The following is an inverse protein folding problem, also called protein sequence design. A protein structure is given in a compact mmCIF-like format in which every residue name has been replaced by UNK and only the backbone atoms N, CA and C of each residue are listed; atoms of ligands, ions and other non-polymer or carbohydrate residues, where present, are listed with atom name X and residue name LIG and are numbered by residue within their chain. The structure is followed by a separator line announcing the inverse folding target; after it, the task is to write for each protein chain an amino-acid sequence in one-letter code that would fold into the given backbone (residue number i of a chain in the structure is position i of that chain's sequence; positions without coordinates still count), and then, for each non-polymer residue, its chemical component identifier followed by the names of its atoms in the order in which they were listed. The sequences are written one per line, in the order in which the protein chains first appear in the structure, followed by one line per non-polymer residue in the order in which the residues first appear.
data_IF_828735910487
#
_entry.id   IF_828735910487
#
_cell.length_a   1.000
_cell.length_b   1.000
_cell.length_c   1.000
_cell.angle_alpha   90.00
_cell.angle_beta   90.00
_cell.angle_gamma   90.00
#
_symmetry.space_group_name_H-M   'P 1'
#
loop_
_entity.id
_entity.type
_entity.pdbx_description
1 polymer ?
#
# COMPACT_ATOMS: atom_id res chain seq x y z
N UNK A 1 19.83 11.60 11.82
CA UNK A 1 18.68 12.05 10.81
C UNK A 1 18.89 10.80 9.96
N UNK A 2 20.23 10.13 9.10
CA UNK A 2 20.31 8.79 8.61
C UNK A 2 20.74 7.86 9.34
N UNK A 3 20.16 7.19 10.72
CA UNK A 3 20.04 6.26 11.30
C UNK A 3 18.23 5.88 11.57
N UNK A 4 17.78 7.21 11.61
CA UNK A 4 16.10 6.61 11.22
C UNK A 4 15.49 6.34 9.90
N UNK A 5 16.94 7.06 9.36
CA UNK A 5 16.25 6.58 7.29
C UNK A 5 16.86 5.35 7.67
N UNK A 6 18.17 4.73 7.89
CA UNK A 6 18.22 3.15 7.78
C UNK A 6 17.07 2.16 8.54
N UNK A 7 16.79 2.74 9.78
CA UNK A 7 15.52 1.89 10.61
C UNK A 7 14.14 1.58 10.09
N UNK A 8 13.90 2.93 9.05
CA UNK A 8 12.85 2.68 8.17
C UNK A 8 13.07 2.35 7.06
N UNK A 9 13.29 2.24 6.29
CA UNK A 9 13.93 1.38 5.66
C UNK A 9 14.19 -0.09 5.67
N UNK A 10 14.48 -0.30 6.70
CA UNK A 10 15.07 -1.66 7.29
C UNK A 10 13.51 -1.83 8.18
N UNK A 11 12.74 -1.14 8.51
CA UNK A 11 11.63 -1.90 8.05
C UNK A 11 10.36 -1.75 7.27
N UNK A 12 10.85 -1.19 6.13
CA UNK A 12 9.97 -1.30 4.93
C UNK A 12 10.66 -2.41 4.11
N UNK A 13 11.68 -3.14 4.21
CA UNK A 13 12.09 -4.16 3.26
C UNK A 13 12.41 -5.39 4.02
N UNK A 14 11.45 -5.40 5.04
CA UNK A 14 11.52 -6.72 6.05
C UNK A 14 12.76 -7.31 6.72
N UNK A 15 14.03 -6.63 6.19
CA UNK A 15 15.36 -7.52 6.80
C UNK A 15 17.14 -6.17 6.66
N UNK A 16 17.36 -6.35 7.78
CA UNK A 16 18.95 -5.71 7.19
C UNK A 16 19.71 -6.46 6.05
N UNK A 17 19.44 -7.45 5.62
CA UNK A 17 20.33 -7.91 4.67
C UNK A 17 20.06 -7.91 3.39
N UNK A 18 18.71 -7.29 2.84
CA UNK A 18 18.30 -6.62 2.13
C UNK A 18 18.29 -5.19 1.66
N UNK A 19 19.06 -4.66 2.87
CA UNK A 19 19.71 -3.67 2.41
C UNK A 19 21.10 -3.24 1.90
N UNK A 20 21.93 -4.46 1.52
CA UNK A 20 23.10 -4.67 0.76
C UNK A 20 22.44 -4.68 -0.58
N UNK A 21 21.07 -5.15 -0.65
CA UNK A 21 20.89 -5.38 -1.87
C UNK A 21 20.05 -4.51 -2.97
N UNK A 22 19.90 -3.35 -2.02
CA UNK A 22 19.09 -2.26 -2.45
C UNK A 22 19.63 -1.55 -4.07
N UNK A 23 18.89 -1.67 -4.86
CA UNK A 23 19.17 -0.90 -6.25
C UNK A 23 18.76 0.31 -5.86
N UNK A 24 18.74 1.37 -6.78
CA UNK A 24 18.16 2.85 -6.86
C UNK A 24 17.06 2.76 -6.62
N UNK A 25 16.30 1.88 -7.48
CA UNK A 25 14.53 2.07 -7.01
C UNK A 25 14.16 1.99 -6.29
N UNK A 26 15.04 0.72 -5.34
CA UNK A 26 14.48 0.69 -3.51
C UNK A 26 14.94 2.60 -2.55
N UNK A 27 16.28 2.60 -2.99
CA UNK A 27 16.03 3.61 -2.40
C UNK A 27 15.40 5.26 -2.74
N UNK A 28 15.29 5.52 -4.05
CA UNK A 28 14.14 6.34 -4.05
C UNK A 28 12.41 6.08 -3.55
N UNK A 29 12.16 4.51 -3.77
CA UNK A 29 10.57 4.61 -3.23
C UNK A 29 10.92 4.93 -1.53
N UNK A 30 12.28 4.11 -0.61
CA UNK A 30 12.27 4.54 0.42
C UNK A 30 12.18 6.14 0.82
N UNK A 31 13.33 6.85 0.05
CA UNK A 31 13.11 8.39 0.17
C UNK A 31 11.67 8.65 -0.01
N UNK A 32 11.14 8.75 -1.08
CA UNK A 32 9.68 8.95 -1.01
C UNK A 32 8.86 8.63 -0.30
N UNK A 33 8.48 7.94 0.48
CA UNK A 33 7.91 7.60 1.81
C UNK A 33 8.24 8.21 2.86
N UNK A 34 9.39 8.23 3.23
CA UNK A 34 9.76 9.10 4.22
C UNK A 34 9.47 10.35 3.66
N UNK A 35 10.00 11.38 2.81
CA UNK A 35 8.88 12.16 2.57
C UNK A 35 7.75 12.39 2.56
N UNK A 36 6.68 11.28 1.81
CA UNK A 36 5.58 11.46 2.45
C UNK A 36 5.01 11.43 3.72
N UNK A 37 5.89 10.87 5.21
CA UNK A 37 5.49 10.81 6.36
C UNK A 37 6.19 12.36 7.25
N UNK A 38 6.63 12.82 6.42
CA UNK A 38 7.53 14.18 6.80
C UNK A 38 6.57 14.99 6.46
N UNK A 39 5.87 14.85 5.78
CA UNK A 39 5.12 16.26 4.26
C UNK A 39 3.96 16.15 4.96
N UNK A 40 3.35 14.94 5.27
CA UNK A 40 1.56 14.98 5.32
C UNK A 40 1.20 16.12 5.99
N UNK A 41 0.16 16.65 5.93
CA UNK A 41 -0.27 17.89 6.63
C UNK A 41 -1.46 16.91 7.62
N UNK A 42 -1.75 16.30 7.39
CA UNK A 42 -2.99 15.28 8.08
C UNK A 42 -3.29 14.25 7.61
N UNK A 43 -3.62 12.73 8.57
CA UNK A 43 -4.30 11.82 8.24
C UNK A 43 -5.74 11.74 8.77
N UNK A 44 -6.57 11.16 7.77
CA UNK A 44 -7.76 10.34 8.34
C UNK A 44 -8.01 8.79 7.77
N UNK A 45 -9.08 8.00 8.09
CA UNK A 45 -9.33 7.13 7.86
C UNK A 45 -10.84 7.44 6.88
N UNK A 46 -11.23 6.45 5.47
CA UNK A 46 -11.79 6.73 4.53
C UNK A 46 -11.95 5.55 4.41
N UNK A 47 -13.13 5.14 4.11
CA UNK A 47 -13.97 3.98 3.17
C UNK A 47 -13.85 4.45 1.81
N UNK A 48 -13.07 3.36 0.31
CA UNK A 48 -13.10 3.46 -0.36
C UNK A 48 -13.07 2.10 -1.10
N UNK A 49 -13.51 2.04 -2.79
CA UNK A 49 -13.43 0.91 -2.86
C UNK A 49 -12.71 0.33 -3.47
N UNK A 50 -11.90 -1.23 -2.98
CA UNK A 50 -11.04 -2.18 -3.18
C UNK A 50 -10.29 -1.85 -4.57
N UNK A 51 -10.86 -1.57 -5.55
CA UNK A 51 -10.12 -1.10 -7.09
C UNK A 51 -10.10 -0.06 -7.72
N UNK A 52 -10.35 0.88 -6.88
CA UNK A 52 -9.89 2.35 -6.28
C UNK A 52 -8.35 2.55 -5.90
N UNK A 53 -7.87 1.49 -5.30
CA UNK A 53 -6.52 1.69 -4.89
C UNK A 53 -5.52 0.74 -6.27
N UNK A 54 -4.25 1.45 -6.12
CA UNK A 54 -3.46 1.09 -6.91
C UNK A 54 -2.40 1.09 -6.46
N UNK A 55 -1.48 0.03 -6.04
CA UNK A 55 0.00 0.16 -5.48
C UNK A 55 1.04 1.05 -6.07
N UNK A 56 2.26 1.95 -5.24
CA UNK A 56 3.12 2.60 -6.15
C UNK A 56 4.23 1.68 -6.34
N UNK A 57 4.22 0.47 -6.07
CA UNK A 57 5.26 -0.38 -6.29
C UNK A 57 5.16 -2.24 -7.14
N UNK A 58 5.37 -2.83 -7.64
CA UNK A 58 4.62 -4.31 -7.27
C UNK A 58 5.62 -4.93 -6.61
N UNK A 59 4.60 -6.00 -6.26
CA UNK A 59 5.34 -7.14 -5.24
C UNK A 59 6.00 -8.14 -5.95
N UNK A 60 7.40 -8.10 -5.76
CA UNK A 60 8.17 -9.23 -6.50
C UNK A 60 9.23 -9.88 -6.01
N UNK A 61 9.21 -9.42 -4.62
CA UNK A 61 10.44 -10.45 -3.62
C UNK A 61 9.40 -11.74 -3.41
N UNK A 62 10.50 -12.74 -3.57
CA UNK A 62 10.10 -14.13 -3.02
C UNK A 62 9.20 -14.01 -1.35
N UNK A 63 10.25 -13.39 -0.41
CA UNK A 63 9.31 -13.17 0.97
C UNK A 63 8.28 -12.18 0.63
N UNK A 64 8.00 -11.11 0.12
CA UNK A 64 6.75 -10.57 0.03
C UNK A 64 5.39 -11.63 -0.80
N UNK A 65 5.83 -12.24 -1.55
CA UNK A 65 4.74 -12.82 -2.14
C UNK A 65 4.23 -13.88 -1.62
N UNK A 66 5.44 -14.68 -1.00
CA UNK A 66 5.06 -15.53 0.47
C UNK A 66 3.96 -15.06 1.51
N UNK A 67 4.69 -14.41 1.95
CA UNK A 67 3.35 -13.12 2.78
C UNK A 67 2.46 -12.80 2.39
N UNK A 68 2.25 -12.56 0.63
CA UNK A 68 0.73 -12.31 0.10
C UNK A 68 0.07 -13.39 -0.27
N UNK A 69 0.68 -14.60 0.19
CA UNK A 69 -0.10 -16.03 -0.70
C UNK A 69 -0.95 -16.41 0.89
N UNK A 70 -0.05 -16.02 2.63
CA UNK A 70 -0.46 -16.65 2.95
C UNK A 70 -1.76 -15.66 3.13
N UNK A 71 -1.89 -14.32 3.34
CA UNK A 71 -3.01 -13.34 3.34
C UNK A 71 -3.80 -13.58 2.66
N UNK A 72 -3.93 -14.37 1.13
CA UNK A 72 -4.74 -14.91 0.26
C UNK A 72 -5.33 -15.84 1.17
N UNK A 73 -4.84 -16.83 1.07
CA UNK A 73 -4.97 -17.98 2.18
C UNK A 73 -6.13 -17.56 2.96
N UNK A 74 -5.82 -16.73 3.72
CA UNK A 74 -6.59 -16.37 5.33
C UNK A 74 -7.68 -15.74 4.39
N UNK A 75 -7.55 -14.70 4.01
CA UNK A 75 -9.14 -13.82 3.42
C UNK A 75 -9.81 -14.84 2.20
N UNK A 76 -9.59 -16.52 2.07
CA UNK A 76 -10.30 -17.32 1.27
C UNK A 76 -10.99 -17.79 2.25
N UNK A 77 -10.70 -18.31 3.39
CA UNK A 77 -11.15 -19.15 4.47
C UNK A 77 -12.96 -18.09 4.93
N UNK A 78 -12.67 -16.31 4.66
CA UNK A 78 -13.49 -15.36 5.28
C UNK A 78 -14.22 -15.07 4.44
N UNK A 79 -14.37 -15.60 3.00
CA UNK A 79 -14.30 -14.69 1.53
C UNK A 79 -15.93 -14.71 1.30
N UNK A 80 -16.66 -15.57 1.95
CA UNK A 80 -18.11 -15.29 1.79
C UNK A 80 -19.03 -14.76 2.43
N UNK A 81 -18.61 -14.25 4.07
CA UNK A 81 -18.61 -13.40 5.15
C UNK A 81 -18.14 -12.16 4.58
N UNK A 82 -17.40 -11.96 4.13
CA UNK A 82 -16.33 -10.59 3.26
C UNK A 82 -17.65 -9.83 2.37
N UNK A 83 -17.77 -11.05 1.18
CA UNK A 83 -18.44 -10.86 0.14
C UNK A 83 -19.85 -10.57 0.51
N UNK A 84 -20.73 -10.40 1.82
CA UNK A 84 -22.32 -10.22 1.67
C UNK A 84 -22.16 -8.96 2.81
N UNK A 85 -20.86 -8.76 3.68
CA UNK A 85 -20.58 -7.51 4.56
C UNK A 85 -20.33 -6.38 3.50
N UNK A 86 -19.36 -6.43 2.10
CA UNK A 86 -18.77 -5.87 1.24
C UNK A 86 -18.19 -4.87 2.13
N UNK A 87 -17.89 -5.01 2.76
CA UNK A 87 -16.99 -3.83 3.74
C UNK A 87 -15.63 -4.61 4.90
N UNK A 88 -14.58 -4.20 4.31
CA UNK A 88 -13.14 -4.67 4.57
C UNK A 88 -12.76 -3.67 5.98
N UNK A 89 -13.47 -3.25 7.33
CA UNK A 89 -12.76 -2.27 8.15
C UNK A 89 -11.90 -2.33 8.66
N UNK A 90 -10.80 -1.61 9.41
CA UNK A 90 -9.91 -1.82 10.27
C UNK A 90 -10.00 -3.15 11.25
N UNK A 91 -10.97 -3.20 11.57
CA UNK A 91 -11.10 -4.62 12.90
C UNK A 91 -10.85 -5.86 12.07
N UNK A 92 -11.32 -5.79 10.53
CA UNK A 92 -11.22 -6.83 10.07
C UNK A 92 -9.74 -6.98 9.45
N UNK A 93 -9.29 -6.30 8.96
CA UNK A 93 -7.95 -6.00 8.36
C UNK A 93 -6.48 -6.09 9.88
N UNK A 94 -6.94 -5.84 10.99
CA UNK A 94 -6.21 -6.73 12.19
C UNK A 94 -6.38 -7.58 12.11
N UNK A 95 -8.04 -8.37 11.99
CA UNK A 95 -7.69 -10.06 12.78
C UNK A 95 -7.34 -10.61 11.49
N UNK A 96 -7.53 -10.56 9.97
CA UNK A 96 -7.11 -11.64 9.57
C UNK A 96 -5.91 -11.11 8.09
N UNK A 97 -5.67 -9.75 8.00
CA UNK A 97 -4.57 -9.51 7.67
C UNK A 97 -3.32 -8.45 8.46
N UNK A 98 -2.87 -9.12 9.50
CA UNK A 98 -2.04 -8.31 10.40
C UNK A 98 -0.90 -7.52 10.24
N UNK A 99 -0.90 -6.31 10.34
CA UNK A 99 0.40 -5.52 9.80
C UNK A 99 0.74 -4.80 11.26
N UNK A 100 2.16 -4.32 10.74
CA UNK A 100 2.31 -3.00 11.91
C UNK A 100 2.27 -1.76 11.35
N UNK A 101 1.57 -1.22 10.33
CA UNK A 101 0.97 -0.41 9.71
C UNK A 101 -0.30 -0.47 9.37
N UNK A 102 -0.77 0.48 8.90
CA UNK A 102 -2.40 0.52 8.13
C UNK A 102 -1.77 0.20 6.90
N UNK A 103 -2.64 -0.09 5.92
CA UNK A 103 -2.86 0.93 3.98
C UNK A 103 -2.92 1.90 4.24
N UNK A 104 -1.85 2.75 4.02
CA UNK A 104 -1.77 4.03 3.79
C UNK A 104 -2.07 4.73 1.71
N UNK A 105 -2.45 6.15 1.70
CA UNK A 105 -2.53 5.71 0.44
C UNK A 105 -2.56 7.59 0.66
N UNK A 106 -2.59 7.96 -0.91
CA UNK A 106 -2.81 9.31 -1.08
C UNK A 106 -3.63 9.24 -2.27
N UNK A 107 -4.83 10.61 -2.22
CA UNK A 107 -5.28 10.76 -3.38
C UNK A 107 -5.51 11.11 -4.46
N UNK A 108 -4.80 10.55 -5.49
CA UNK A 108 -4.17 10.68 -6.89
C UNK A 108 -5.51 11.98 -7.96
N UNK A 109 -6.57 10.81 -7.98
CA UNK A 109 -7.54 12.07 -8.36
C UNK A 109 -9.20 11.49 -7.57
N UNK A 110 -10.65 12.25 -8.11
CA UNK A 110 -11.51 11.98 -7.26
C UNK A 110 -11.82 10.32 -7.20
N UNK A 111 -11.35 9.43 -7.67
CA UNK A 111 -11.61 8.01 -7.73
C UNK A 111 -10.69 7.46 -7.84
N UNK A 112 -9.51 7.52 -7.11
CA UNK A 112 -8.20 6.84 -7.45
C UNK A 112 -7.57 7.29 -6.41
N UNK A 113 -6.74 6.06 -5.95
CA UNK A 113 -5.87 6.20 -4.73
C UNK A 113 -4.69 5.31 -4.59
N UNK A 114 -3.28 5.77 -4.21
CA UNK A 114 -1.81 5.12 -4.32
C UNK A 114 -2.21 5.16 -3.42
N UNK A 115 -1.91 3.31 -2.77
CA UNK A 115 -1.04 3.06 -1.73
C UNK A 115 0.35 3.47 -1.89
N UNK A 116 0.90 3.57 -0.86
CA UNK A 116 2.40 3.68 -0.59
C UNK A 116 3.02 2.44 0.42
N UNK A 117 2.35 2.51 1.34
CA UNK A 117 2.06 1.20 2.35
C UNK A 117 0.84 0.12 2.60
N UNK A 118 1.30 -0.51 2.96
CA UNK A 118 0.31 -2.03 2.88
C UNK A 118 0.25 -2.78 1.26
N UNK A 119 0.60 -2.70 0.06
CA UNK A 119 0.61 -2.98 -0.74
C UNK A 119 0.59 -4.58 -0.92
N UNK A 120 1.19 -4.97 -0.09
CA UNK A 120 0.65 -6.81 -0.17
C UNK A 120 -0.52 -7.11 0.48
N UNK A 121 -0.90 -6.16 1.57
CA UNK A 121 -2.90 -6.91 1.60
C UNK A 121 -3.86 -6.16 0.71
N UNK A 122 -2.91 -5.47 -0.20
CA UNK A 122 -4.16 -4.78 -1.59
C UNK A 122 -4.00 -5.83 -2.26
N UNK A 123 -2.56 -6.21 -2.90
CA UNK A 123 -2.35 -7.54 -3.44
C UNK A 123 -3.18 -8.62 -3.30
N UNK A 124 -3.52 -8.77 -2.04
CA UNK A 124 -4.02 -10.01 -1.31
C UNK A 124 -5.28 -10.02 -1.24
N UNK A 125 -6.37 -8.47 -0.84
CA UNK A 125 -7.78 -8.68 -1.44
C UNK A 125 -8.08 -8.59 -2.93
N UNK A 126 -7.23 -7.64 -3.73
CA UNK A 126 -7.54 -8.01 -5.33
C UNK A 126 -7.63 -9.37 -5.88
N UNK A 127 -6.51 -10.00 -4.99
CA UNK A 127 -6.71 -11.71 -5.72
C UNK A 127 -7.85 -12.57 -4.98
N UNK A 128 -8.56 -12.18 -4.30
CA UNK A 128 -9.55 -12.97 -3.51
C UNK A 128 -11.15 -12.45 -4.17
N UNK A 129 -11.28 -10.93 -4.07
CA UNK A 129 -12.04 -10.04 -4.63
C UNK A 129 -12.10 -9.84 -5.45
N UNK A 130 -13.17 -9.89 -6.90
CA UNK A 130 -13.04 -9.21 -7.77
C UNK A 130 -13.84 -7.45 -7.85
N UNK A 131 -13.87 -7.41 -9.11
CA UNK A 131 -14.75 -5.96 -9.02
C UNK A 131 -15.74 -5.62 -9.07
N UNK A 132 -16.32 -6.69 -9.66
CA UNK A 132 -18.18 -6.93 -9.56
C UNK A 132 -18.23 -7.23 -7.63
N UNK A 133 -17.96 -8.20 -6.97
CA UNK A 133 -17.80 -8.04 -5.28
C UNK A 133 -17.77 -6.80 -4.86
N UNK A 134 -17.79 -5.59 -5.31
CA UNK A 134 -18.36 -4.21 -4.87
C UNK A 134 -17.49 -3.65 -3.59
N UNK A 135 -16.38 -4.62 -3.00
CA UNK A 135 -15.78 -4.46 -1.76
C UNK A 135 -15.14 -3.07 -1.58
N UNK A 136 -15.57 -2.34 -0.66
CA UNK A 136 -15.16 -1.21 0.42
C UNK A 136 -13.95 -1.62 1.45
N UNK A 137 -13.28 -0.84 1.54
CA UNK A 137 -11.65 -1.17 2.31
C UNK A 137 -11.92 0.01 2.91
N UNK A 138 -11.50 0.29 4.41
CA UNK A 138 -11.12 1.35 5.46
C UNK A 138 -9.23 1.45 5.05
N UNK A 139 -8.82 2.39 4.98
CA UNK A 139 -7.44 2.99 4.80
C UNK A 139 -7.52 3.87 5.13
N UNK A 140 -5.82 4.40 5.80
CA UNK A 140 -5.57 5.68 6.17
C UNK A 140 -5.06 6.29 4.80
N UNK A 141 -5.81 7.83 4.73
CA UNK A 141 -5.36 9.17 3.73
C UNK A 141 -4.63 9.61 4.31
N UNK A 142 -3.59 9.98 3.64
CA UNK A 142 -2.58 11.08 3.73
C UNK A 142 -3.12 12.33 2.93
N UNK A 143 -3.20 13.48 3.78
CA UNK A 143 -3.45 15.02 3.14
C UNK A 143 -2.33 15.98 3.14
N UNK A 144 -2.01 16.55 2.06
CA UNK A 144 -1.13 17.53 2.30
C UNK A 144 -1.14 18.64 1.42
N UNK A 145 -0.44 19.61 2.08
CA UNK A 145 -1.26 21.12 1.54
C UNK A 145 0.09 21.25 0.33
N UNK A 146 0.73 20.15 -0.45
CA UNK A 146 1.03 20.27 -1.58
C UNK A 146 0.76 18.73 -2.28
N UNK A 147 -0.24 18.79 -2.59
CA UNK A 147 -0.46 16.90 -3.10
C UNK A 147 0.12 16.84 -4.25
N UNK A 148 0.32 17.66 -5.31
CA UNK A 148 1.13 17.52 -6.99
C UNK A 148 2.08 17.42 -6.50
N UNK A 149 2.53 17.87 -5.92
CA UNK A 149 4.64 17.58 -5.58
C UNK A 149 4.48 16.25 -5.17
N UNK A 150 3.51 15.53 -4.37
CA UNK A 150 4.22 14.45 -3.53
C UNK A 150 3.26 13.33 -4.97
N UNK A 151 2.08 13.68 -5.51
CA UNK A 151 1.78 12.55 -6.32
C UNK A 151 3.08 12.52 -7.28
N UNK A 152 3.95 13.87 -7.71
CA UNK A 152 4.93 13.54 -8.93
C UNK A 152 6.24 12.61 -8.44
N UNK A 153 6.23 12.72 -6.96
CA UNK A 153 7.24 12.10 -6.27
C UNK A 153 6.72 10.37 -6.47
N UNK A 154 5.53 9.79 -6.29
CA UNK A 154 4.43 8.39 -6.64
C UNK A 154 5.26 8.15 -7.99
N UNK A 155 4.38 9.11 -8.84
CA UNK A 155 4.37 8.75 -10.37
C UNK A 155 6.16 8.10 -10.76
N UNK A 156 7.38 9.19 -10.22
CA UNK A 156 8.23 8.84 -10.69
C UNK A 156 8.38 7.50 -9.75
N UNK A 157 8.29 6.93 -8.49
CA UNK A 157 8.54 5.85 -8.45
C UNK A 157 7.68 4.88 -9.33
N UNK A 158 6.51 4.58 -9.62
CA UNK A 158 5.69 4.27 -10.37
C UNK A 158 6.39 3.49 -12.09
N UNK A 159 6.74 4.79 -12.37
CA UNK A 159 7.70 4.76 -13.84
C UNK A 159 8.73 3.96 -13.69
N UNK A 160 9.51 3.56 -12.44
CA UNK A 160 10.65 3.33 -12.86
C UNK A 160 11.06 1.78 -12.78
N UNK A 161 9.62 1.22 -11.61
CA UNK A 161 9.08 -0.05 -11.64
C UNK A 161 7.70 -0.48 -12.20
N UNK A 162 7.98 0.07 -13.68
CA UNK A 162 7.19 -0.99 -14.28
C UNK A 162 5.15 -0.36 -14.27
N UNK A 163 5.22 0.38 -13.33
CA UNK A 163 3.38 0.12 -12.82
C UNK A 163 2.70 1.48 -12.98
N UNK A 164 3.73 2.48 -13.61
CA UNK A 164 2.68 3.73 -14.09
C UNK A 164 2.08 3.51 -15.19
N UNK A 165 0.97 4.92 -15.20
CA UNK A 165 -0.16 4.97 -16.09
C UNK A 165 -1.35 3.47 -16.48
N UNK A 166 -2.06 3.39 -15.66
CA UNK A 166 -3.68 3.52 -16.36
C UNK A 166 -4.15 4.52 -15.28
N UNK A 167 -4.98 5.30 -15.79
CA UNK A 167 -6.18 6.41 -15.75
C UNK A 167 -5.53 7.40 -14.33
N UNK A 168 -4.69 8.37 -14.80
CA UNK A 168 -5.36 9.78 -14.33
C UNK A 168 -5.99 10.83 -15.42
#
# INVERSE_FOLDING_TARGET
MFARFKKFIAYLFGKSAELSDMGANDILLGKVVLDIHRTKAATEFIVVPLYALRQIHPINRENSLQDTARRVAALQEVKERLQAEKNITRAVLAEYLPSVSWIKVVKAADDAYIAFEGNGRLVAMQQVFAPEDGIMVEVENYRFENPRKILRRIERVRRLNGVAGEDY
#
